data_IF_211177118182
#
_entry.id   IF_211177118182
#
_cell.length_a   1.000
_cell.length_b   1.000
_cell.length_c   1.000
_cell.angle_alpha   90.00
_cell.angle_beta   90.00
_cell.angle_gamma   90.00
#
_symmetry.space_group_name_H-M   'P 1'
#
loop_
_entity.id
_entity.type
_entity.pdbx_description
1 polymer ?
#
# COMPACT_ATOMS: atom_id res chain seq x y z
N UNK A 1 43.59 -22.51 -27.82
CA UNK A 1 43.53 -21.38 -26.81
C UNK A 1 42.32 -21.09 -25.71
N UNK A 2 42.95 -21.38 -24.39
CA UNK A 2 41.77 -21.15 -23.19
C UNK A 2 41.26 -19.26 -23.57
N UNK A 3 39.96 -19.73 -23.61
CA UNK A 3 39.75 -18.37 -23.50
C UNK A 3 40.04 -16.80 -23.01
N UNK A 4 40.64 -17.20 -21.68
CA UNK A 4 41.04 -16.26 -21.20
C UNK A 4 42.55 -16.06 -20.79
N UNK A 5 43.54 -15.10 -20.87
CA UNK A 5 44.85 -15.31 -21.01
C UNK A 5 45.81 -15.11 -19.31
N UNK A 6 45.12 -16.39 -18.61
CA UNK A 6 45.52 -16.37 -17.25
C UNK A 6 45.54 -15.19 -15.95
N UNK A 7 44.84 -14.53 -16.78
CA UNK A 7 44.36 -13.41 -15.34
C UNK A 7 43.28 -13.47 -14.32
N UNK A 8 43.30 -13.73 -13.07
CA UNK A 8 42.35 -14.24 -12.18
C UNK A 8 42.21 -12.52 -11.45
N UNK A 9 41.05 -12.36 -11.17
CA UNK A 9 39.50 -12.96 -11.73
C UNK A 9 39.15 -12.93 -13.57
N UNK A 10 38.42 -14.17 -13.72
CA UNK A 10 38.13 -13.98 -14.94
C UNK A 10 36.57 -12.92 -15.39
N UNK A 11 36.13 -12.92 -14.40
CA UNK A 11 35.46 -11.79 -13.90
C UNK A 11 35.60 -10.31 -13.43
N UNK A 12 36.14 -9.74 -13.87
CA UNK A 12 36.31 -8.10 -12.74
C UNK A 12 34.52 -8.33 -11.60
N UNK A 13 34.59 -8.12 -10.43
CA UNK A 13 33.65 -8.28 -10.14
C UNK A 13 32.52 -6.88 -9.86
N UNK A 14 32.24 -6.46 -11.26
CA UNK A 14 31.30 -5.16 -11.04
C UNK A 14 29.87 -5.65 -10.87
N UNK A 15 29.74 -5.19 -9.04
CA UNK A 15 28.77 -5.62 -8.51
C UNK A 15 27.35 -4.30 -9.00
N UNK A 16 26.92 -4.69 -9.81
CA UNK A 16 25.44 -3.62 -10.42
C UNK A 16 24.92 -4.11 -8.98
N UNK A 17 24.29 -2.79 -8.46
CA UNK A 17 23.61 -2.68 -7.17
C UNK A 17 22.16 -2.93 -8.17
N UNK A 18 20.95 -3.88 -7.30
CA UNK A 18 19.47 -4.18 -8.11
C UNK A 18 18.69 -2.54 -7.53
N UNK A 19 18.40 -2.41 -9.14
CA UNK A 19 17.41 -0.92 -8.72
C UNK A 19 15.99 -1.50 -8.07
N UNK A 20 15.84 -2.12 -8.14
CA UNK A 20 14.70 -2.28 -7.77
C UNK A 20 14.43 -3.55 -6.39
N UNK A 21 12.91 -4.17 -5.91
CA UNK A 21 13.54 -5.06 -4.74
C UNK A 21 13.04 -6.04 -5.54
N UNK A 22 13.53 -7.24 -4.99
CA UNK A 22 13.50 -8.53 -5.38
C UNK A 22 12.44 -8.98 -5.52
N UNK A 23 11.62 -9.07 -4.40
CA UNK A 23 10.51 -9.36 -3.85
C UNK A 23 9.20 -8.54 -4.52
N UNK A 24 9.78 -7.34 -5.22
CA UNK A 24 8.31 -6.42 -5.52
C UNK A 24 7.95 -6.62 -7.52
N UNK A 25 9.82 -7.29 -7.63
CA UNK A 25 10.00 -7.53 -9.31
C UNK A 25 9.03 -9.00 -9.42
N UNK A 26 9.28 -10.01 -8.93
CA UNK A 26 8.84 -11.23 -8.55
C UNK A 26 6.66 -11.05 -8.75
N UNK A 27 6.51 -10.13 -7.93
CA UNK A 27 4.86 -10.29 -7.72
C UNK A 27 4.35 -9.03 -8.74
N UNK A 28 5.22 -8.03 -9.74
CA UNK A 28 4.72 -7.20 -10.80
C UNK A 28 5.05 -8.85 -11.61
N UNK A 29 6.14 -9.77 -12.11
CA UNK A 29 6.43 -10.39 -12.61
C UNK A 29 4.73 -11.08 -13.33
N UNK A 30 4.63 -11.93 -11.55
CA UNK A 30 3.84 -12.92 -11.68
C UNK A 30 2.29 -12.64 -12.23
N UNK A 31 1.90 -11.20 -11.58
CA UNK A 31 0.70 -10.71 -11.97
C UNK A 31 0.55 -10.32 -13.58
N UNK A 32 1.89 -9.79 -14.29
CA UNK A 32 1.55 -9.34 -15.43
C UNK A 32 1.77 -10.64 -16.37
N UNK A 33 2.33 -11.84 -16.14
CA UNK A 33 2.52 -12.96 -16.98
C UNK A 33 0.83 -13.40 -16.59
N UNK A 34 -0.01 -13.26 -15.91
CA UNK A 34 -1.06 -13.74 -15.44
C UNK A 34 -2.29 -12.49 -16.27
N UNK A 35 -2.16 -11.04 -16.49
CA UNK A 35 -2.56 -10.45 -17.72
C UNK A 35 -2.57 -10.72 -18.41
N UNK A 36 -1.14 -11.17 -19.01
CA UNK A 36 -1.30 -11.42 -20.60
C UNK A 36 -1.89 -12.51 -21.31
N UNK A 37 -1.93 -13.71 -20.18
CA UNK A 37 -2.65 -15.38 -20.49
C UNK A 37 -4.34 -14.58 -20.35
N UNK A 38 -4.33 -13.92 -19.45
CA UNK A 38 -6.21 -13.80 -20.06
C UNK A 38 -6.60 -12.76 -21.09
N UNK A 39 -5.33 -11.47 -21.43
CA UNK A 39 -5.58 -11.11 -22.60
C UNK A 39 -5.53 -12.26 -24.16
N UNK A 40 -4.58 -12.96 -23.84
CA UNK A 40 -4.48 -14.13 -25.44
C UNK A 40 -5.96 -15.17 -25.19
N UNK A 41 -6.56 -14.89 -23.60
CA UNK A 41 -8.11 -15.56 -24.19
C UNK A 41 -9.48 -15.09 -24.42
N UNK A 42 -8.91 -13.59 -23.93
CA UNK A 42 -10.42 -12.84 -24.75
C UNK A 42 -11.08 -13.01 -26.49
N UNK A 43 -10.38 -13.12 -27.54
CA UNK A 43 -10.59 -13.16 -28.59
C UNK A 43 -11.75 -14.60 -28.76
N UNK A 44 -11.55 -15.22 -27.82
CA UNK A 44 -12.75 -16.49 -28.08
C UNK A 44 -13.95 -16.11 -26.87
N UNK A 45 -13.98 -15.18 -26.71
CA UNK A 45 -15.26 -14.48 -25.42
C UNK A 45 -15.99 -13.83 -27.18
N UNK A 46 -17.46 -14.04 -26.94
CA UNK A 46 -18.36 -14.02 -28.08
C UNK A 46 -19.16 -13.15 -27.64
N UNK A 47 -19.15 -11.85 -28.26
CA UNK A 47 -20.07 -10.15 -28.09
C UNK A 47 -19.54 -8.99 -27.84
N UNK A 48 -20.38 -8.12 -27.52
CA UNK A 48 -20.20 -6.45 -26.95
C UNK A 48 -19.60 -6.85 -25.47
N UNK A 49 -20.13 -8.05 -24.38
CA UNK A 49 -19.75 -7.90 -23.49
C UNK A 49 -18.08 -8.50 -23.25
N UNK A 50 -17.45 -8.68 -24.08
CA UNK A 50 -16.03 -8.47 -23.85
C UNK A 50 -14.91 -7.63 -23.25
N UNK A 51 -15.61 -6.49 -23.58
CA UNK A 51 -15.09 -5.05 -23.10
C UNK A 51 -15.18 -5.37 -21.20
N UNK A 52 -16.52 -5.65 -21.09
CA UNK A 52 -16.72 -5.21 -19.46
C UNK A 52 -16.27 -6.60 -19.07
N UNK A 53 -16.14 -7.76 -19.41
CA UNK A 53 -15.04 -8.58 -18.61
C UNK A 53 -13.53 -8.50 -18.79
N UNK A 54 -13.04 -7.39 -19.79
CA UNK A 54 -12.07 -7.13 -19.47
C UNK A 54 -11.09 -5.86 -18.29
N UNK A 55 -12.32 -5.49 -18.45
CA UNK A 55 -11.90 -4.11 -17.67
C UNK A 55 -12.25 -4.56 -16.11
N UNK A 56 -13.16 -5.82 -15.58
CA UNK A 56 -13.16 -6.67 -14.03
C UNK A 56 -11.86 -7.05 -14.49
N UNK A 57 -11.84 -7.87 -15.29
CA UNK A 57 -10.72 -9.04 -14.86
C UNK A 57 -9.38 -8.37 -14.32
N UNK A 58 -9.23 -7.38 -15.66
CA UNK A 58 -7.66 -6.67 -15.18
C UNK A 58 -7.96 -5.78 -13.69
N UNK A 59 -9.19 -4.83 -13.69
CA UNK A 59 -9.34 -4.68 -12.16
C UNK A 59 -9.22 -5.59 -11.27
N UNK A 60 -9.15 -6.39 -10.80
CA UNK A 60 -9.68 -7.28 -9.75
C UNK A 60 -8.18 -7.99 -9.86
N UNK A 61 -7.43 -8.24 -10.76
CA UNK A 61 -5.72 -8.33 -11.12
C UNK A 61 -4.44 -7.15 -10.33
N UNK A 62 -5.34 -5.96 -10.47
CA UNK A 62 -4.78 -4.88 -10.37
C UNK A 62 -5.04 -4.79 -9.04
N UNK A 63 -6.13 -4.88 -8.07
CA UNK A 63 -6.35 -5.31 -6.67
C UNK A 63 -5.50 -6.15 -6.57
N UNK A 64 -5.62 -7.23 -6.74
CA UNK A 64 -4.89 -8.38 -6.40
C UNK A 64 -3.25 -7.92 -6.42
N UNK A 65 -3.11 -7.12 -7.14
CA UNK A 65 -1.27 -6.76 -7.61
C UNK A 65 -1.41 -5.90 -5.94
N UNK A 66 -1.95 -4.97 -6.07
CA UNK A 66 -1.47 -4.25 -5.12
C UNK A 66 -1.86 -4.68 -3.55
N UNK A 67 -2.74 -5.28 -3.25
CA UNK A 67 -2.56 -6.39 -1.93
C UNK A 67 -1.59 -7.39 -1.59
N UNK A 68 -0.70 -7.83 -2.82
CA UNK A 68 0.50 -8.69 -2.31
C UNK A 68 1.55 -7.59 -2.65
N UNK A 69 1.21 -6.94 -3.07
CA UNK A 69 2.52 -5.67 -3.52
C UNK A 69 3.33 -4.82 -2.10
N UNK A 70 2.12 -4.90 -0.99
CA UNK A 70 2.52 -4.73 0.61
C UNK A 70 3.21 -3.39 0.10
N UNK A 71 3.08 -2.24 0.29
CA UNK A 71 3.87 -0.86 -0.31
C UNK A 71 3.88 0.21 0.92
N UNK A 72 2.61 -0.19 1.84
CA UNK A 72 2.91 0.46 2.66
C UNK A 72 4.42 1.36 3.35
N UNK A 73 4.99 2.50 2.31
CA UNK A 73 5.94 3.44 2.70
C UNK A 73 5.53 4.79 3.73
N UNK A 74 6.10 5.14 4.43
CA UNK A 74 6.50 6.26 4.95
C UNK A 74 7.66 6.71 3.82
N UNK A 75 7.59 8.23 3.94
CA UNK A 75 9.34 8.63 3.15
C UNK A 75 9.03 9.97 4.32
N UNK A 76 10.57 9.80 4.27
CA UNK A 76 11.11 11.07 5.42
C UNK A 76 12.39 11.42 4.78
N UNK A 77 12.38 12.57 3.93
CA UNK A 77 13.42 13.11 3.27
C UNK A 77 13.79 14.55 3.67
N UNK A 78 15.17 14.71 3.78
CA UNK A 78 16.01 15.63 4.59
C UNK A 78 17.83 16.04 3.36
N UNK A 79 17.85 16.86 3.43
CA UNK A 79 19.36 17.29 2.86
C UNK A 79 19.70 18.27 3.97
N UNK A 80 21.09 17.39 4.58
CA UNK A 80 21.28 18.28 5.93
C UNK A 80 23.28 17.67 5.22
N UNK A 81 23.67 18.53 5.91
CA UNK A 81 25.18 18.81 6.22
C UNK A 81 25.37 17.58 7.58
N UNK A 82 25.85 16.33 7.66
CA UNK A 82 26.24 15.54 8.20
C UNK A 82 27.61 14.81 8.57
N UNK A 83 28.18 14.61 9.96
CA UNK A 83 29.56 13.99 10.14
C UNK A 83 29.20 12.73 9.40
N UNK A 84 30.19 11.87 8.92
CA UNK A 84 30.15 10.73 8.22
C UNK A 84 30.69 9.75 8.93
N UNK A 85 31.92 9.88 9.10
CA UNK A 85 32.43 8.93 10.11
C UNK A 85 33.12 8.46 11.23
N UNK A 86 33.21 8.05 12.28
CA UNK A 86 33.98 8.31 13.24
C UNK A 86 35.94 8.08 12.92
N UNK A 87 36.23 8.91 13.93
CA UNK A 87 37.37 9.16 13.37
C UNK A 87 38.09 10.22 12.45
N UNK A 88 36.87 11.11 11.57
CA UNK A 88 36.85 11.92 10.75
C UNK A 88 36.16 12.90 11.01
N UNK A 89 36.74 14.05 10.96
CA UNK A 89 35.93 15.14 11.31
C UNK A 89 35.32 16.13 9.78
N UNK A 90 35.23 14.97 9.06
CA UNK A 90 35.10 15.65 7.33
C UNK A 90 33.50 15.23 7.35
N UNK A 91 32.96 16.42 7.21
CA UNK A 91 31.51 16.64 6.82
C UNK A 91 30.89 16.48 5.64
N UNK A 92 29.77 15.91 5.00
CA UNK A 92 29.50 15.72 4.09
C UNK A 92 28.06 15.75 3.75
N UNK A 93 27.56 16.74 2.58
CA UNK A 93 26.35 16.77 2.12
C UNK A 93 25.46 15.71 1.54
N UNK A 94 24.83 15.48 1.99
CA UNK A 94 23.96 14.19 1.84
C UNK A 94 22.41 14.42 2.53
N UNK A 95 21.35 13.67 1.19
CA UNK A 95 20.44 13.44 1.24
C UNK A 95 20.49 12.26 1.99
N UNK A 96 19.29 12.19 3.02
CA UNK A 96 18.98 10.82 4.17
C UNK A 96 17.65 10.99 3.90
N UNK A 97 17.13 9.73 3.72
CA UNK A 97 16.06 9.39 3.56
C UNK A 97 15.53 7.91 4.42
N UNK A 98 14.62 8.51 5.39
CA UNK A 98 13.81 7.45 6.03
C UNK A 98 13.23 6.80 5.72
N UNK A 99 12.76 5.30 5.08
CA UNK A 99 11.32 5.08 4.40
C UNK A 99 11.07 4.02 5.73
N UNK A 100 9.71 4.36 6.22
CA UNK A 100 9.41 3.11 7.22
C UNK A 100 8.10 2.65 6.38
N UNK A 101 8.37 1.06 6.32
CA UNK A 101 7.52 0.21 5.88
C UNK A 101 7.10 -0.73 6.97
N UNK A 102 5.55 -1.79 6.29
CA UNK A 102 5.20 -2.46 7.76
C UNK A 102 5.72 -3.69 8.53
N UNK A 103 7.10 -4.23 7.83
CA UNK A 103 7.63 -4.97 7.86
C UNK A 103 9.45 -4.71 8.36
N UNK A 104 9.54 -3.30 8.80
CA UNK A 104 10.90 -2.99 8.71
C UNK A 104 11.11 -1.44 8.29
N UNK A 105 12.14 -0.58 8.65
CA UNK A 105 12.60 0.22 7.62
C UNK A 105 13.74 0.24 7.37
N UNK A 106 13.63 1.30 5.90
CA UNK A 106 14.52 1.58 5.09
C UNK A 106 15.25 2.84 5.20
N UNK A 107 16.99 3.11 5.59
CA UNK A 107 18.01 4.08 5.73
C UNK A 107 18.23 4.14 4.54
N UNK A 108 18.51 5.63 3.99
CA UNK A 108 19.35 5.40 2.74
C UNK A 108 20.03 6.68 3.00
N UNK A 109 21.31 6.70 2.40
CA UNK A 109 22.15 8.01 2.58
C UNK A 109 22.69 8.19 1.38
N UNK A 110 22.65 9.31 0.59
CA UNK A 110 23.19 9.73 -0.99
C UNK A 110 23.77 11.01 -0.90
N UNK A 111 25.36 10.63 -1.03
CA UNK A 111 25.76 12.42 -1.17
C UNK A 111 24.93 13.25 -2.13
N UNK A 112 25.16 14.51 -2.59
CA UNK A 112 25.12 15.61 -3.21
C UNK A 112 26.46 16.17 -3.38
N UNK A 113 27.25 15.91 -4.23
CA UNK A 113 26.94 15.17 -4.97
C UNK A 113 28.00 13.43 -4.77
N UNK A 114 27.58 12.90 -5.22
CA UNK A 114 27.51 11.33 -4.84
C UNK A 114 28.94 10.78 -4.44
N UNK A 115 30.02 11.14 -5.19
CA UNK A 115 31.24 10.93 -4.66
C UNK A 115 32.01 11.93 -4.12
N UNK A 116 31.99 12.11 -2.91
CA UNK A 116 32.83 13.43 -2.08
C UNK A 116 34.06 11.80 -1.18
N UNK A 117 35.21 12.62 -0.54
CA UNK A 117 35.87 12.51 0.33
C UNK A 117 36.49 11.23 -0.44
N UNK A 118 36.67 10.97 -1.62
CA UNK A 118 37.14 9.95 -2.81
C UNK A 118 36.47 8.36 -2.22
N UNK A 119 35.48 8.86 -2.04
CA UNK A 119 34.38 7.64 -2.12
C UNK A 119 33.17 7.80 -1.87
N UNK A 120 32.44 6.76 -3.02
CA UNK A 120 30.85 6.90 -3.36
C UNK A 120 30.01 6.82 -2.28
N UNK A 121 29.07 7.84 -2.06
CA UNK A 121 28.23 7.93 -0.67
C UNK A 121 26.96 7.17 -1.11
N UNK A 122 26.70 5.88 -1.10
CA UNK A 122 24.89 5.73 -1.58
C UNK A 122 25.09 4.54 -0.96
N UNK A 123 24.52 4.94 -0.05
CA UNK A 123 23.81 3.72 0.73
C UNK A 123 22.65 3.32 1.43
N UNK A 124 22.28 2.02 0.99
CA UNK A 124 20.86 1.91 1.27
C UNK A 124 20.59 0.59 2.41
N UNK A 125 20.44 0.83 3.67
CA UNK A 125 20.17 -0.43 4.87
C UNK A 125 19.28 -0.38 5.29
N UNK A 126 18.44 -1.75 5.41
CA UNK A 126 17.46 -2.08 5.73
C UNK A 126 16.93 -3.06 7.38
N UNK A 127 16.68 -2.17 8.20
CA UNK A 127 16.37 -3.05 9.57
C UNK A 127 15.22 -3.50 9.50
N UNK A 128 14.97 -4.86 9.82
CA UNK A 128 13.69 -5.80 9.91
C UNK A 128 12.93 -5.97 11.32
N UNK A 129 11.90 -5.39 11.65
CA UNK A 129 11.13 -5.92 12.65
C UNK A 129 10.71 -7.37 12.91
N UNK A 130 10.82 -8.59 12.07
CA UNK A 130 10.71 -9.60 12.67
C UNK A 130 11.82 -10.31 12.99
N UNK A 131 13.03 -9.68 13.60
CA UNK A 131 14.41 -10.03 14.04
C UNK A 131 14.53 -9.16 14.93
N UNK A 132 15.34 -9.29 15.84
CA UNK A 132 15.52 -8.13 16.87
C UNK A 132 16.48 -6.91 16.24
N UNK A 133 15.99 -5.64 16.46
CA UNK A 133 16.32 -4.78 15.87
C UNK A 133 17.49 -3.89 16.76
N UNK A 134 17.68 -4.73 17.74
CA UNK A 134 19.00 -4.01 18.96
C UNK A 134 20.31 -5.32 18.26
N UNK A 135 20.05 -6.36 17.61
CA UNK A 135 21.13 -7.26 17.31
C UNK A 135 21.61 -6.51 16.21
N UNK A 136 20.44 -6.66 14.86
CA UNK A 136 20.87 -5.84 13.64
C UNK A 136 21.40 -4.61 13.82
N UNK A 137 21.17 -3.74 15.00
CA UNK A 137 22.11 -2.44 15.64
C UNK A 137 23.17 -2.74 15.95
N UNK A 138 23.48 -3.46 16.63
CA UNK A 138 24.54 -4.23 17.39
C UNK A 138 25.75 -4.99 16.12
N UNK A 139 24.99 -5.53 14.72
CA UNK A 139 25.65 -5.59 13.88
C UNK A 139 26.38 -4.53 13.06
N UNK A 140 25.01 -3.77 12.61
CA UNK A 140 25.53 -1.99 11.91
C UNK A 140 27.02 -1.23 12.44
N UNK A 141 26.82 -1.27 13.96
CA UNK A 141 27.75 -0.31 14.78
C UNK A 141 29.34 -1.69 14.53
N UNK A 142 29.14 -2.92 14.61
CA UNK A 142 30.72 -3.41 14.30
C UNK A 142 31.07 -3.33 13.09
N UNK A 143 30.26 -3.12 11.93
CA UNK A 143 30.42 -2.85 10.84
C UNK A 143 30.59 -1.45 10.03
N UNK A 144 30.64 -0.79 11.06
CA UNK A 144 30.90 1.10 10.94
C UNK A 144 30.23 1.50 10.06
N UNK A 145 28.90 1.56 9.70
CA UNK A 145 27.97 2.39 8.93
C UNK A 145 28.34 3.51 9.20
N UNK A 146 27.57 4.63 8.48
CA UNK A 146 27.85 6.19 8.83
C UNK A 146 26.84 6.63 9.86
N UNK A 147 27.63 7.63 10.57
CA UNK A 147 26.81 7.94 11.85
C UNK A 147 25.60 8.81 11.46
N UNK A 148 25.20 8.77 10.20
CA UNK A 148 23.59 9.37 10.25
C UNK A 148 22.46 8.00 10.23
N UNK A 149 23.28 7.18 9.77
CA UNK A 149 22.71 5.75 9.37
C UNK A 149 22.17 5.36 11.14
N UNK A 150 23.35 4.99 11.78
CA UNK A 150 23.53 4.86 13.19
C UNK A 150 22.49 5.92 13.99
N UNK A 151 22.57 6.72 14.32
CA UNK A 151 22.12 7.87 14.61
C UNK A 151 20.28 7.65 14.21
N UNK A 152 19.88 7.48 12.95
CA UNK A 152 18.41 6.78 12.82
C UNK A 152 17.97 5.51 13.32
N UNK A 153 18.95 4.72 13.05
CA UNK A 153 18.79 3.09 13.57
C UNK A 153 17.93 3.03 15.17
N UNK A 154 19.15 4.12 15.79
CA UNK A 154 19.42 4.35 16.92
C UNK A 154 17.83 4.30 17.79
N UNK A 155 17.06 5.51 17.19
CA UNK A 155 15.84 6.14 17.69
C UNK A 155 14.69 4.74 17.58
N UNK A 156 14.96 3.80 16.71
CA UNK A 156 14.32 2.46 16.59
C UNK A 156 14.83 1.41 17.74
N UNK A 157 15.28 1.54 18.26
CA UNK A 157 15.97 0.42 19.21
C UNK A 157 14.91 0.51 20.65
N UNK A 158 15.00 -0.65 21.19
CA UNK A 158 13.88 -0.54 22.36
C UNK A 158 14.09 0.09 23.59
N UNK A 159 15.61 0.55 23.93
CA UNK A 159 16.30 1.24 24.59
C UNK A 159 16.13 2.62 24.64
N UNK A 160 15.45 3.02 23.46
CA UNK A 160 15.65 4.37 23.12
C UNK A 160 14.90 5.45 23.60
N UNK A 161 14.76 6.56 23.93
CA UNK A 161 14.25 7.59 25.24
C UNK A 161 12.48 7.86 23.94
N UNK A 162 12.86 7.56 22.95
CA UNK A 162 11.47 7.53 21.86
C UNK A 162 10.52 6.42 21.80
N UNK A 163 10.87 5.02 22.27
CA UNK A 163 9.95 3.97 21.83
C UNK A 163 9.48 3.88 20.87
N UNK A 164 9.86 4.56 19.06
CA UNK A 164 9.07 4.63 18.20
C UNK A 164 8.76 3.05 18.01
N UNK A 165 9.51 1.54 18.20
CA UNK A 165 9.88 0.76 17.85
C UNK A 165 8.34 -0.15 18.55
N UNK A 166 7.83 0.19 19.19
CA UNK A 166 6.82 -0.52 19.91
C UNK A 166 5.51 -0.32 19.11
N UNK A 167 5.19 1.03 18.52
CA UNK A 167 4.24 1.38 17.78
C UNK A 167 4.14 1.54 16.10
N UNK A 168 4.94 1.08 15.90
CA UNK A 168 5.85 0.98 14.24
C UNK A 168 5.57 -0.43 14.18
N UNK A 169 5.77 -1.12 15.29
CA UNK A 169 6.05 -2.53 15.25
C UNK A 169 4.10 -3.36 14.89
N UNK A 170 3.32 -2.53 16.03
CA UNK A 170 2.54 -3.11 16.46
C UNK A 170 1.24 -2.66 15.03
N UNK A 171 1.54 -1.06 14.87
CA UNK A 171 0.49 -0.67 13.77
C UNK A 171 0.88 -1.87 12.58
N UNK A 172 2.21 -1.59 12.32
CA UNK A 172 2.56 -2.57 11.06
C UNK A 172 2.24 -4.20 10.93
N UNK A 173 2.12 -4.69 11.95
CA UNK A 173 1.45 -6.26 12.17
C UNK A 173 0.16 -6.07 12.13
N UNK A 174 -0.40 -5.24 12.66
CA UNK A 174 -2.38 -5.41 12.40
C UNK A 174 -2.38 -4.70 11.23
N UNK A 175 -1.40 -3.28 10.16
CA UNK A 175 -1.87 -3.58 8.97
C UNK A 175 -1.92 -4.68 8.37
N UNK A 176 -0.25 -5.38 8.17
CA UNK A 176 -0.33 -6.85 7.67
C UNK A 176 -1.04 -7.94 8.10
N UNK A 177 -1.59 -7.66 9.05
CA UNK A 177 -2.64 -8.81 8.99
C UNK A 177 -3.89 -8.60 8.25
N UNK A 178 -4.64 -7.74 8.36
CA UNK A 178 -5.43 -6.81 7.65
C UNK A 178 -5.44 -7.15 6.22
N UNK A 179 -4.09 -6.84 5.57
CA UNK A 179 -4.31 -6.46 4.30
C UNK A 179 -3.87 -8.46 3.93
N UNK A 180 -3.47 -9.41 4.71
CA UNK A 180 -3.47 -10.37 4.81
C UNK A 180 -5.24 -10.93 4.30
N UNK A 181 -6.03 -10.68 5.19
CA UNK A 181 -7.07 -10.87 5.30
C UNK A 181 -8.09 -10.13 4.22
N UNK A 182 -7.49 -9.37 3.79
CA UNK A 182 -8.20 -8.79 2.61
C UNK A 182 -8.07 -9.60 1.37
N UNK A 183 -6.36 -9.85 1.00
CA UNK A 183 -5.98 -10.82 0.08
C UNK A 183 -7.48 -12.21 0.04
N UNK A 184 -7.54 -12.29 1.15
CA UNK A 184 -8.26 -14.16 1.17
C UNK A 184 -9.66 -13.44 0.91
N UNK A 185 -10.38 -12.37 1.11
CA UNK A 185 -11.43 -12.12 1.03
C UNK A 185 -11.52 -11.81 -0.26
N UNK A 186 -10.65 -11.15 -1.15
CA UNK A 186 -10.58 -10.97 -2.27
C UNK A 186 -10.59 -12.26 -3.59
N UNK A 187 -9.68 -13.28 -2.90
CA UNK A 187 -9.11 -14.78 -3.47
C UNK A 187 -10.67 -15.31 -3.54
N UNK A 188 -11.51 -15.41 -2.23
CA UNK A 188 -13.12 -15.82 -2.37
C UNK A 188 -13.56 -14.95 -2.90
N UNK A 189 -13.80 -13.83 -3.40
CA UNK A 189 -14.55 -13.09 -4.02
C UNK A 189 -14.60 -13.21 -5.73
N UNK A 190 -13.46 -13.37 -6.28
CA UNK A 190 -13.16 -13.77 -7.26
C UNK A 190 -13.33 -15.86 -7.80
N UNK A 191 -13.26 -16.17 -7.00
CA UNK A 191 -13.81 -17.47 -7.15
C UNK A 191 -15.52 -17.27 -6.65
N UNK A 192 -16.17 -16.74 -6.03
CA UNK A 192 -17.79 -16.70 -6.31
C UNK A 192 -17.91 -15.55 -7.83
N UNK A 193 -17.37 -14.88 -7.73
CA UNK A 193 -17.52 -14.49 -9.42
C UNK A 193 -17.59 -15.23 -10.54
N UNK A 194 -17.28 -16.67 -10.31
CA UNK A 194 -16.86 -17.73 -11.72
C UNK A 194 -18.26 -18.40 -11.13
N UNK A 195 -18.88 -18.53 -9.99
CA UNK A 195 -20.18 -19.08 -9.89
C UNK A 195 -21.58 -18.21 -9.92
N UNK A 196 -22.54 -18.58 -10.07
CA UNK A 196 -24.07 -17.64 -10.48
C UNK A 196 -24.15 -16.96 -9.55
N UNK A 197 -23.15 -17.12 -8.18
CA UNK A 197 -24.04 -16.47 -6.66
C UNK A 197 -22.97 -14.91 -6.67
N UNK A 198 -23.63 -13.77 -7.26
CA UNK A 198 -22.72 -12.54 -7.27
C UNK A 198 -23.10 -11.51 -6.38
N UNK A 199 -24.16 -12.06 -5.29
CA UNK A 199 -24.42 -11.64 -4.20
C UNK A 199 -23.11 -11.21 -3.62
N UNK A 200 -23.02 -12.29 -3.25
CA UNK A 200 -21.90 -12.80 -2.02
C UNK A 200 -20.41 -12.15 -2.30
N UNK A 201 -20.71 -12.35 -3.89
CA UNK A 201 -19.14 -12.05 -4.14
C UNK A 201 -19.21 -10.43 -3.78
N UNK A 202 -20.07 -9.59 -4.14
CA UNK A 202 -20.29 -8.28 -3.89
C UNK A 202 -20.41 -7.88 -2.33
N UNK A 203 -20.63 -8.71 -1.51
CA UNK A 203 -20.36 -8.68 -0.37
C UNK A 203 -19.13 -8.73 0.46
N UNK A 204 -18.36 -9.63 -0.04
CA UNK A 204 -16.16 -10.21 -0.50
C UNK A 204 -15.59 -8.99 -0.69
N UNK A 205 -16.39 -8.59 -1.83
CA UNK A 205 -15.77 -6.92 -2.04
C UNK A 205 -15.61 -6.11 -1.31
N UNK A 206 -17.00 -5.67 -0.81
CA UNK A 206 -17.09 -4.97 0.39
C UNK A 206 -16.10 -5.06 1.92
N UNK A 207 -16.11 -6.11 1.97
CA UNK A 207 -15.11 -6.94 3.19
C UNK A 207 -13.70 -6.47 2.82
N UNK A 208 -13.45 -6.98 1.57
CA UNK A 208 -11.92 -6.65 1.11
C UNK A 208 -11.58 -5.20 1.08
N UNK A 209 -12.24 -3.85 0.83
CA UNK A 209 -12.67 -2.83 0.58
C UNK A 209 -12.27 -2.20 2.22
N UNK A 210 -13.38 -2.76 3.26
CA UNK A 210 -13.38 -2.04 4.75
C UNK A 210 -11.82 -2.58 5.33
N UNK A 211 -10.98 -3.94 5.17
CA UNK A 211 -9.72 -4.16 5.46
C UNK A 211 -8.70 -3.52 4.74
N UNK A 212 -9.22 -3.11 3.57
CA UNK A 212 -7.90 -2.70 3.59
C UNK A 212 -7.94 -1.00 3.74
N UNK A 213 -9.09 -0.49 4.06
CA UNK A 213 -9.40 0.71 4.97
C UNK A 213 -8.75 0.23 6.29
N UNK A 214 -9.32 -0.51 7.08
CA UNK A 214 -8.74 -0.19 8.34
C UNK A 214 -7.02 -0.36 8.30
N UNK A 215 -6.18 -1.26 7.34
CA UNK A 215 -5.27 -1.25 7.63
C UNK A 215 -4.27 -0.19 7.05
N UNK A 216 -5.08 1.15 6.41
CA UNK A 216 -4.93 2.66 6.30
C UNK A 216 -5.25 3.62 7.08
N UNK A 217 -5.73 2.81 7.97
CA UNK A 217 -6.41 3.84 8.84
C UNK A 217 -5.33 3.44 10.08
N UNK A 218 -4.87 2.24 10.18
CA UNK A 218 -4.16 1.88 11.67
C UNK A 218 -2.49 2.55 11.45
N UNK A 219 -2.50 2.47 10.10
CA UNK A 219 -1.24 2.79 9.04
C UNK A 219 -1.11 4.21 9.89
N UNK A 220 -2.09 5.42 9.37
CA UNK A 220 -2.12 6.35 9.53
C UNK A 220 -2.26 7.22 10.89
N UNK A 221 -2.37 6.22 11.82
CA UNK A 221 -2.96 6.15 13.43
C UNK A 221 -1.62 6.82 14.10
N UNK A 222 0.14 6.32 13.57
CA UNK A 222 0.99 6.03 13.85
C UNK A 222 1.62 7.69 13.82
N UNK A 223 1.29 7.94 13.12
CA UNK A 223 1.61 9.97 13.13
C UNK A 223 1.48 10.87 14.08
N UNK A 224 -0.58 10.27 14.43
CA UNK A 224 -0.75 11.33 15.29
C UNK A 224 0.07 11.23 17.30
N UNK A 225 0.88 10.19 16.84
CA UNK A 225 1.28 9.95 18.49
C UNK A 225 2.35 10.39 19.02
N UNK A 226 3.23 10.93 18.02
CA UNK A 226 4.47 10.82 18.25
C UNK A 226 5.27 12.44 18.36
N UNK A 227 5.74 12.60 19.09
CA UNK A 227 6.23 14.14 19.83
C UNK A 227 8.13 13.83 19.78
N UNK A 228 8.43 13.02 18.16
CA UNK A 228 9.80 13.25 18.51
C UNK A 228 10.62 13.68 17.43
N UNK A 229 11.43 14.67 17.37
CA UNK A 229 11.85 15.08 16.17
C UNK A 229 13.39 14.29 15.66
N UNK A 230 13.39 14.39 14.44
CA UNK A 230 14.53 13.71 13.87
C UNK A 230 15.35 14.70 13.59
N UNK A 231 16.48 15.75 14.07
CA UNK A 231 17.12 16.43 13.81
C UNK A 231 18.39 16.08 13.28
N UNK A 232 19.04 16.29 12.00
CA UNK A 232 20.00 15.93 12.03
C UNK A 232 21.16 17.10 11.16
N UNK A 233 21.87 17.83 11.93
CA UNK A 233 22.74 19.10 11.89
C UNK A 233 21.33 20.12 12.38
N UNK A 234 21.13 21.30 11.53
CA UNK A 234 20.40 22.02 11.54
C UNK A 234 19.09 21.86 10.97
N UNK A 235 18.62 21.05 10.42
CA UNK A 235 17.61 20.51 9.51
C UNK A 235 16.72 19.53 10.17
N UNK A 236 15.81 19.59 10.22
CA UNK A 236 14.64 18.22 10.83
C UNK A 236 13.84 18.05 9.82
N UNK A 237 13.63 16.78 10.05
CA UNK A 237 12.87 16.05 9.07
C UNK A 237 11.71 16.33 8.90
N UNK A 238 11.49 16.56 7.40
CA UNK A 238 9.92 16.71 6.99
C UNK A 238 9.05 15.46 6.44
N UNK A 239 7.78 15.24 6.89
CA UNK A 239 7.09 14.12 6.87
C UNK A 239 5.98 13.98 5.63
N UNK A 240 5.95 12.99 5.00
CA UNK A 240 5.35 12.95 3.77
C UNK A 240 4.81 11.95 3.44
N UNK A 241 3.63 11.72 3.65
CA UNK A 241 3.10 10.26 2.83
C UNK A 241 3.45 9.54 1.35
N UNK A 242 3.89 8.46 1.66
CA UNK A 242 4.61 7.59 0.07
C UNK A 242 3.38 7.48 -1.17
N UNK A 243 3.63 7.32 -1.96
CA UNK A 243 2.65 7.19 -3.32
C UNK A 243 1.86 6.03 -3.10
N UNK A 244 2.54 5.05 -2.23
CA UNK A 244 2.13 3.73 -2.16
C UNK A 244 0.83 3.79 -1.44
N UNK A 245 0.95 4.77 -0.73
CA UNK A 245 -1.04 4.83 1.12
C UNK A 245 -1.44 5.17 -0.05
N UNK A 246 -1.39 6.55 -0.81
CA UNK A 246 -2.34 6.73 -1.74
C UNK A 246 -2.80 5.65 -2.77
N UNK A 247 -1.62 4.87 -3.40
CA UNK A 247 -2.49 3.71 -4.13
C UNK A 247 -3.49 3.07 -3.85
N UNK A 248 -2.90 2.35 -2.24
CA UNK A 248 -3.75 1.85 -1.66
C UNK A 248 -4.96 2.04 -1.25
N UNK A 249 -4.87 3.40 -0.57
CA UNK A 249 -6.69 3.76 -0.53
C UNK A 249 -7.46 4.46 -1.82
N UNK A 250 -6.84 4.62 -2.76
CA UNK A 250 -7.37 4.67 -4.12
C UNK A 250 -7.97 2.81 -4.56
N UNK A 251 -7.11 2.15 -4.31
CA UNK A 251 -7.65 0.53 -4.47
C UNK A 251 -8.69 0.69 -3.38
N UNK A 252 -8.73 0.66 -2.20
CA UNK A 252 -9.79 0.21 -1.65
C UNK A 252 -11.64 1.35 -2.22
N UNK A 253 -11.11 2.26 -2.64
CA UNK A 253 -12.43 3.26 -3.37
C UNK A 253 -12.73 2.06 -4.62
N UNK A 254 -11.98 1.77 -4.97
CA UNK A 254 -12.09 1.26 -6.29
C UNK A 254 -12.69 -0.15 -6.22
N UNK A 255 -12.37 -0.69 -5.34
CA UNK A 255 -13.16 -2.26 -4.71
C UNK A 255 -14.63 -1.91 -3.76
N UNK A 256 -14.69 -0.94 -3.65
CA UNK A 256 -16.00 -0.37 -3.12
C UNK A 256 -17.27 0.13 -4.45
N UNK A 257 -16.58 0.71 -5.46
CA UNK A 257 -17.10 1.00 -6.38
C UNK A 257 -17.70 -0.48 -7.11
N UNK A 258 -16.51 -1.39 -7.72
CA UNK A 258 -17.22 -2.38 -8.19
C UNK A 258 -18.06 -3.50 -7.70
N UNK A 259 -18.08 -3.10 -6.32
CA UNK A 259 -19.36 -3.78 -5.79
C UNK A 259 -20.57 -3.21 -5.65
N UNK A 260 -20.89 -1.90 -6.16
CA UNK A 260 -22.26 -0.65 -6.06
C UNK A 260 -22.91 -1.51 -6.68
N UNK A 261 -22.94 -1.68 -8.06
CA UNK A 261 -23.77 -2.31 -9.25
C UNK A 261 -24.56 -3.32 -8.80
N UNK A 262 -23.62 -4.27 -8.32
CA UNK A 262 -24.18 -5.96 -7.56
C UNK A 262 -25.11 -5.75 -6.31
N UNK A 263 -24.71 -4.29 -5.65
CA UNK A 263 -25.90 -4.37 -4.79
C UNK A 263 -27.17 -3.62 -4.53
N UNK A 264 -27.31 -3.22 -5.88
CA UNK A 264 -28.34 -2.58 -6.67
C UNK A 264 -29.90 -3.28 -7.17
N UNK A 265 -29.02 -4.34 -7.65
CA UNK A 265 -29.68 -4.94 -8.73
C UNK A 265 -30.70 -5.91 -7.83
N UNK A 266 -30.23 -6.18 -6.37
CA UNK A 266 -31.11 -6.50 -5.26
C UNK A 266 -32.27 -6.13 -5.09
N UNK A 267 -32.35 -4.33 -5.01
CA UNK A 267 -33.17 -3.25 -5.06
C UNK A 267 -34.19 -3.57 -6.03
N UNK A 268 -33.60 -3.67 -6.96
CA UNK A 268 -34.63 -4.30 -8.17
C UNK A 268 -35.27 -5.56 -8.13
N UNK A 269 -34.65 -6.70 -7.74
CA UNK A 269 -35.07 -7.69 -7.89
C UNK A 269 -35.42 -8.26 -6.87
N UNK A 270 -35.42 -7.52 -5.29
CA UNK A 270 -36.38 -8.53 -4.01
C UNK A 270 -37.89 -8.73 -4.63
N UNK A 271 -38.55 -8.51 -6.28
CA UNK A 271 -39.54 -8.69 -6.49
C UNK A 271 -39.36 -9.93 -6.98
N UNK A 272 -38.78 -10.26 -7.81
CA UNK A 272 -38.12 -11.82 -8.44
C UNK A 272 -37.34 -12.55 -7.91
N UNK A 273 -38.14 -13.71 -7.14
CA UNK A 273 -36.95 -15.25 -6.89
C UNK A 273 -35.91 -15.21 -8.01
N UNK A 274 -34.67 -15.60 -7.36
CA UNK A 274 -33.70 -16.03 -8.19
C UNK A 274 -33.77 -17.18 -9.11
N UNK A 275 -33.84 -16.33 -10.32
CA UNK A 275 -33.77 -17.02 -11.93
C UNK A 275 -33.32 -15.83 -13.05
N UNK A 276 -31.86 -16.37 -13.17
CA UNK A 276 -31.20 -16.01 -14.29
C UNK A 276 -32.06 -15.88 -15.49
N UNK A 277 -32.12 -14.21 -15.61
CA UNK A 277 -32.84 -13.68 -16.55
C UNK A 277 -31.80 -13.28 -17.80
N UNK A 278 -30.24 -13.19 -17.49
CA UNK A 278 -29.43 -12.46 -18.77
C UNK A 278 -28.85 -12.98 -19.44
N UNK A 279 -29.68 -14.69 -19.26
CA UNK A 279 -29.05 -15.62 -20.56
C UNK A 279 -30.55 -16.24 -21.15
N UNK A 280 -31.88 -15.95 -21.09
CA UNK A 280 -32.86 -16.54 -21.77
C UNK A 280 -33.62 -15.50 -21.73
N UNK A 281 -33.10 -13.91 -21.94
CA UNK A 281 -33.85 -12.99 -22.60
C UNK A 281 -34.61 -13.10 -24.31
N UNK A 282 -34.97 -14.08 -24.40
CA UNK A 282 -36.05 -14.57 -25.99
C UNK A 282 -36.71 -15.10 -25.32
N UNK A 283 -37.82 -15.16 -24.82
CA UNK A 283 -39.21 -15.47 -25.23
C UNK A 283 -40.13 -15.36 -23.99
N UNK A 284 -41.18 -14.45 -24.28
CA UNK A 284 -42.50 -14.02 -24.06
C UNK A 284 -42.69 -13.32 -22.84
N UNK A 285 -43.65 -12.00 -22.75
CA UNK A 285 -44.46 -11.22 -22.16
C UNK A 285 -45.09 -11.35 -20.95
N UNK A 286 -45.66 -10.10 -20.33
CA UNK A 286 -47.16 -9.84 -19.75
C UNK A 286 -47.35 -10.80 -18.53
N UNK A 287 -47.61 -10.36 -17.54
CA UNK A 287 -48.09 -8.95 -16.55
C UNK A 287 -48.45 -8.47 -15.13
N UNK A 288 -48.51 -7.38 -14.42
CA UNK A 288 -49.06 -6.82 -12.90
C UNK A 288 -49.31 -7.83 -11.79
N UNK A 289 -48.61 -7.28 -10.77
CA UNK A 289 -49.53 -6.39 -9.65
C UNK A 289 -48.93 -6.34 -8.11
N UNK A 290 -49.16 -5.27 -8.07
CA UNK A 290 -49.25 -4.36 -6.41
C UNK A 290 -49.36 -5.45 -5.58
N UNK A 291 -48.99 -5.41 -4.04
CA UNK A 291 -48.76 -4.07 -3.15
C UNK A 291 -48.37 -5.06 -1.58
N UNK A 292 -47.63 -3.99 -0.31
CA UNK A 292 -47.66 -4.61 0.80
C UNK A 292 -46.24 -4.11 0.90
N UNK A 293 -45.86 -3.29 1.34
CA UNK A 293 -43.96 -3.17 1.84
C UNK A 293 -43.71 -1.90 2.69
N UNK A 294 -44.55 -1.45 2.88
CA UNK A 294 -44.68 0.32 3.02
C UNK A 294 -43.79 0.63 4.58
N UNK A 295 -43.40 -0.35 5.45
CA UNK A 295 -42.83 -0.12 6.69
C UNK A 295 -41.66 -0.30 7.04
N UNK A 296 -40.77 -1.39 6.03
CA UNK A 296 -39.68 -1.58 6.32
C UNK A 296 -38.49 -0.79 5.08
N UNK A 297 -38.99 -0.59 4.17
CA UNK A 297 -38.21 0.47 3.12
C UNK A 297 -37.89 1.74 3.88
N UNK A 298 -38.43 2.19 5.26
CA UNK A 298 -38.48 3.44 5.18
C UNK A 298 -37.25 3.62 6.45
N UNK A 299 -37.53 2.40 7.40
CA UNK A 299 -36.34 2.33 8.43
C UNK A 299 -34.79 1.88 7.15
N UNK A 300 -34.70 1.13 6.32
CA UNK A 300 -32.75 1.29 5.61
C UNK A 300 -33.31 2.35 4.82
N UNK A 301 -33.75 3.40 3.85
CA UNK A 301 -33.61 4.47 4.05
C UNK A 301 -32.94 5.26 4.60
N UNK A 302 -33.24 5.33 6.09
CA UNK A 302 -32.90 6.44 6.91
C UNK A 302 -31.63 5.86 7.38
N UNK A 303 -31.29 4.56 7.19
CA UNK A 303 -30.10 4.08 7.25
C UNK A 303 -29.03 4.49 6.84
N UNK A 304 -29.31 4.38 5.50
CA UNK A 304 -28.08 4.69 4.33
C UNK A 304 -28.24 6.53 4.42
N UNK A 305 -29.49 6.90 4.39
CA UNK A 305 -28.99 8.65 4.46
C UNK A 305 -27.98 8.98 5.37
N UNK A 306 -28.53 8.06 6.59
CA UNK A 306 -27.53 8.47 8.08
C UNK A 306 -25.73 7.99 7.97
N UNK A 307 -25.56 7.00 6.91
CA UNK A 307 -24.30 7.03 6.63
C UNK A 307 -23.55 7.45 5.91
N UNK A 308 -24.66 7.84 4.90
CA UNK A 308 -24.08 8.95 3.76
C UNK A 308 -23.67 10.62 4.19
N UNK A 309 -24.51 10.67 5.04
CA UNK A 309 -24.38 11.58 5.91
C UNK A 309 -23.10 12.10 6.90
N UNK A 310 -23.04 10.78 7.96
CA UNK A 310 -21.44 10.31 8.29
C UNK A 310 -20.47 10.42 7.02
N UNK A 311 -20.36 10.06 6.14
CA UNK A 311 -18.94 9.86 5.09
C UNK A 311 -18.87 11.35 4.73
N UNK A 312 -20.29 11.98 4.35
CA UNK A 312 -19.89 13.10 3.97
C UNK A 312 -19.18 14.46 5.50
N UNK A 313 -19.35 13.87 6.60
CA UNK A 313 -18.98 14.89 7.68
C UNK A 313 -17.96 14.50 7.87
N UNK A 314 -17.10 13.18 7.89
CA UNK A 314 -15.95 12.84 7.80
C UNK A 314 -15.60 13.16 6.78
N UNK A 315 -15.58 13.51 5.25
CA UNK A 315 -14.97 13.81 4.38
C UNK A 315 -14.66 15.63 4.73
N UNK A 316 -15.82 16.24 5.32
CA UNK A 316 -16.10 17.73 5.55
C UNK A 316 -14.51 17.91 6.29
N UNK A 317 -14.99 17.25 7.47
CA UNK A 317 -14.19 17.36 8.72
C UNK A 317 -12.31 17.51 8.09
N UNK A 318 -11.91 16.18 6.89
CA UNK A 318 -10.69 15.77 6.44
C UNK A 318 -10.24 17.28 6.00
N UNK A 319 -11.07 17.83 4.92
CA UNK A 319 -11.08 19.15 4.11
C UNK A 319 -11.11 20.36 5.21
N UNK A 320 -11.73 20.10 6.24
CA UNK A 320 -11.33 21.76 6.96
C UNK A 320 -10.10 21.62 7.73
N UNK A 321 -9.92 20.22 8.47
CA UNK A 321 -8.56 20.30 8.97
C UNK A 321 -7.07 20.25 7.63
N UNK A 322 -7.32 19.85 6.77
CA UNK A 322 -6.59 20.65 5.21
C UNK A 322 -6.37 21.91 4.97
N UNK A 323 -7.50 22.49 5.25
CA UNK A 323 -7.55 24.33 5.32
C UNK A 323 -6.85 24.91 6.32
N UNK A 324 -6.93 24.78 7.62
CA UNK A 324 -6.20 24.88 8.73
C UNK A 324 -4.95 24.38 9.14
N UNK A 325 -4.21 23.23 8.36
CA UNK A 325 -2.98 23.25 7.87
C UNK A 325 -2.33 24.22 6.92
N UNK A 326 -3.32 24.65 5.88
CA UNK A 326 -2.70 25.49 5.19
C UNK A 326 -2.40 27.11 5.52
N UNK A 327 -3.89 27.31 6.46
CA UNK A 327 -3.64 28.66 7.29
C UNK A 327 -2.35 29.25 8.25
N UNK A 328 -2.12 27.90 8.80
CA UNK A 328 -0.60 28.41 9.70
C UNK A 328 0.21 28.04 8.69
N UNK A 329 0.60 27.37 7.56
CA UNK A 329 1.67 27.86 6.48
C UNK A 329 1.48 29.67 6.17
N UNK A 330 0.86 29.84 6.09
CA UNK A 330 0.71 31.58 5.39
C UNK A 330 0.73 32.76 6.57
N UNK A 331 1.35 32.00 7.39
CA UNK A 331 1.68 32.91 8.74
C UNK A 331 2.98 33.08 8.96
N UNK A 332 3.86 32.19 8.89
CA UNK A 332 4.90 31.65 9.43
C UNK A 332 6.14 32.72 8.72
#
# INVERSE_FOLDING_TARGET
MTFYDGIYPFYSLQRSPFIVDISLLVVILVFSVLAVSFLFILPGIRGKSRLFWMFRIIISLFIGAVLVGEYFKYFFNVKANASYKSFSNAVVSAEVGLHVGLYGINITLKGDPVSQINETIDYNEIFRWSSSVDEQYGDALERGLPNPILYIAEKFTRNSACGLIYQYRYSGRFASANLWTAFCCWLVANILFSMPVILYAGYMMIATAAFIFFSTASFSTIFNVIPCDFSIGAESLSTDYSHSFWIALATGKCSLWESVPLSKDDESHTGEGYLNSGFLEGVIYDDNTQTENVSLSQQITTLTVRFKAQIKAFVLTLSEKKKDLVIIYSQS
#
